data_IF_798761571646
#
_entry.id   IF_798761571646
#
_cell.length_a   1.000
_cell.length_b   1.000
_cell.length_c   1.000
_cell.angle_alpha   90.00
_cell.angle_beta   90.00
_cell.angle_gamma   90.00
#
_symmetry.space_group_name_H-M   'P 1'
#
loop_
_entity.id
_entity.type
_entity.pdbx_description
1 polymer ?
#
# COMPACT_ATOMS: atom_id res chain seq x y z
N UNK A 1 -1.13 -3.50 -27.25
CA UNK A 1 -2.28 -2.38 -26.53
C UNK A 1 -2.34 -1.57 -27.98
N UNK A 2 -3.62 -1.63 -28.34
CA UNK A 2 -3.70 -1.18 -29.82
C UNK A 2 -3.17 0.49 -30.08
N UNK A 3 -2.35 0.55 -30.69
CA UNK A 3 -2.10 1.79 -31.02
C UNK A 3 -1.16 2.76 -30.05
N UNK A 4 -0.76 1.88 -29.03
CA UNK A 4 0.03 2.51 -27.85
C UNK A 4 1.59 2.01 -28.19
N UNK A 5 2.61 2.72 -28.02
CA UNK A 5 4.32 2.80 -28.21
C UNK A 5 4.47 3.13 -26.53
N UNK A 6 5.80 2.39 -26.44
CA UNK A 6 6.13 2.73 -25.05
C UNK A 6 6.81 3.68 -25.15
N UNK A 7 7.15 5.23 -24.64
CA UNK A 7 7.35 6.36 -25.08
C UNK A 7 8.53 6.85 -23.36
N UNK A 8 9.61 7.84 -23.88
CA UNK A 8 9.94 8.53 -22.47
C UNK A 8 9.03 9.36 -21.87
N UNK A 9 9.46 10.22 -20.98
CA UNK A 9 8.98 11.05 -20.11
C UNK A 9 8.55 12.39 -20.86
N UNK A 10 9.92 12.43 -21.48
CA UNK A 10 9.47 13.76 -22.40
C UNK A 10 8.43 14.06 -23.80
N UNK A 11 8.19 12.41 -24.32
CA UNK A 11 6.55 12.76 -25.00
C UNK A 11 5.63 12.79 -24.32
N UNK A 12 5.71 12.40 -23.04
CA UNK A 12 4.20 12.21 -21.88
C UNK A 12 4.29 13.94 -21.79
N UNK A 13 5.00 14.47 -21.34
CA UNK A 13 5.38 16.13 -21.00
C UNK A 13 4.89 16.88 -22.38
N UNK A 14 5.76 16.36 -23.18
CA UNK A 14 5.11 16.64 -24.75
C UNK A 14 3.71 17.07 -25.36
N UNK A 15 3.12 15.60 -24.98
CA UNK A 15 1.58 15.32 -25.09
C UNK A 15 0.70 15.78 -23.85
N UNK A 16 0.93 16.59 -22.90
CA UNK A 16 0.77 16.84 -21.76
C UNK A 16 0.39 18.03 -21.86
N UNK A 17 1.70 18.85 -22.51
CA UNK A 17 1.50 20.50 -23.08
C UNK A 17 0.54 20.82 -23.88
N UNK A 18 0.23 20.02 -24.82
CA UNK A 18 -0.30 19.79 -25.96
C UNK A 18 -2.12 19.71 -26.08
N UNK A 19 -2.15 19.04 -25.16
CA UNK A 19 -4.10 18.09 -24.38
C UNK A 19 -4.37 18.61 -23.22
N UNK A 20 -3.59 19.32 -22.00
CA UNK A 20 -4.01 19.16 -20.89
C UNK A 20 -3.92 17.65 -20.04
N UNK A 21 -4.23 17.61 -19.21
CA UNK A 21 -4.11 16.20 -18.26
C UNK A 21 -5.08 16.28 -16.93
N UNK A 22 -5.29 15.49 -16.23
CA UNK A 22 -5.73 15.18 -15.17
C UNK A 22 -4.46 16.02 -14.13
N UNK A 23 -5.45 16.55 -12.37
CA UNK A 23 -4.24 16.89 -11.87
C UNK A 23 -3.11 15.48 -11.50
N UNK A 24 -3.94 14.41 -11.07
CA UNK A 24 -3.40 13.01 -10.65
C UNK A 24 -2.12 13.04 -11.68
N UNK A 25 -2.58 13.57 -12.94
CA UNK A 25 -1.19 12.79 -14.15
C UNK A 25 -1.10 14.01 -14.45
N UNK A 26 -0.48 15.04 -13.76
CA UNK A 26 0.51 16.10 -14.25
C UNK A 26 2.11 15.75 -14.13
N UNK A 27 2.79 16.59 -14.51
CA UNK A 27 3.90 15.69 -14.73
C UNK A 27 4.63 16.57 -13.58
N UNK A 28 4.29 17.45 -12.98
CA UNK A 28 4.92 17.92 -11.43
C UNK A 28 4.53 16.87 -10.29
N UNK A 29 3.23 16.63 -10.17
CA UNK A 29 3.24 15.61 -9.46
C UNK A 29 3.57 14.54 -9.23
N UNK A 30 3.08 14.06 -10.64
CA UNK A 30 4.43 12.66 -10.99
C UNK A 30 5.87 13.12 -10.19
N UNK A 31 6.74 13.81 -10.51
CA UNK A 31 7.67 14.26 -10.57
C UNK A 31 7.55 14.11 -9.22
N UNK A 32 6.88 14.58 -7.91
CA UNK A 32 6.52 14.34 -6.87
C UNK A 32 6.23 12.92 -6.16
N UNK A 33 5.49 12.30 -6.94
CA UNK A 33 4.84 11.10 -6.21
C UNK A 33 6.16 10.01 -6.53
N UNK A 34 6.68 9.58 -8.35
CA UNK A 34 7.98 8.31 -8.13
C UNK A 34 8.89 8.51 -7.65
N UNK A 35 9.42 9.48 -6.82
CA UNK A 35 10.14 9.29 -5.25
C UNK A 35 9.63 8.47 -4.60
N UNK A 36 9.00 8.99 -4.05
CA UNK A 36 7.60 8.75 -2.50
C UNK A 36 7.23 6.95 -2.48
N UNK A 37 7.22 6.50 -3.71
CA UNK A 37 6.32 5.17 -3.59
C UNK A 37 7.18 4.38 -5.26
N UNK A 38 7.12 3.42 -4.76
CA UNK A 38 7.96 2.15 -5.90
C UNK A 38 6.38 2.23 -6.99
N UNK A 39 6.55 2.53 -8.09
CA UNK A 39 5.47 2.19 -8.97
C UNK A 39 5.48 1.94 -9.93
N UNK A 40 7.19 1.79 -10.25
CA UNK A 40 7.30 1.04 -11.72
C UNK A 40 6.62 1.87 -13.55
N UNK A 41 6.85 3.28 -13.17
CA UNK A 41 6.47 3.97 -13.69
C UNK A 41 7.08 3.91 -15.26
N UNK A 42 6.06 3.87 -16.35
CA UNK A 42 6.29 3.79 -17.95
C UNK A 42 4.99 4.45 -18.53
N UNK A 43 5.70 5.31 -19.61
CA UNK A 43 5.12 5.97 -20.62
C UNK A 43 4.95 5.51 -21.58
N UNK A 44 3.54 5.94 -22.48
CA UNK A 44 3.19 5.46 -23.79
C UNK A 44 2.43 6.76 -24.28
N UNK A 45 2.53 6.53 -25.77
CA UNK A 45 1.96 7.31 -26.26
C UNK A 45 1.78 6.59 -27.54
N UNK A 46 0.31 7.19 -27.91
CA UNK A 46 -0.53 7.21 -29.34
C UNK A 46 -0.20 8.13 -30.36
N UNK A 47 -0.31 7.77 -31.27
CA UNK A 47 0.29 8.66 -32.33
C UNK A 47 -1.16 8.73 -33.63
N UNK A 48 -1.46 10.13 -33.82
CA UNK A 48 -2.57 9.73 -35.55
C UNK A 48 -1.37 10.39 -36.05
N UNK A 49 -1.05 9.65 -37.58
CA UNK A 49 0.25 10.21 -38.01
C UNK A 49 1.22 10.05 -37.65
N UNK A 50 1.55 11.23 -37.67
CA UNK A 50 3.15 11.89 -37.18
C UNK A 50 3.09 12.63 -35.95
N UNK A 51 1.80 13.19 -35.81
CA UNK A 51 1.66 13.97 -34.57
C UNK A 51 1.15 12.81 -33.23
N UNK A 52 2.10 13.31 -31.85
CA UNK A 52 1.16 12.49 -30.57
C UNK A 52 0.01 13.29 -30.46
N UNK A 53 -1.20 12.00 -30.37
CA UNK A 53 -2.49 12.20 -30.11
C UNK A 53 -2.79 11.74 -28.80
N UNK A 54 -2.10 11.41 -28.00
CA UNK A 54 -2.29 10.90 -26.50
C UNK A 54 -1.04 10.59 -25.56
N UNK A 55 -1.06 10.53 -24.12
CA UNK A 55 0.07 9.78 -23.38
C UNK A 55 -0.59 9.79 -22.46
N UNK A 56 0.18 8.28 -21.52
CA UNK A 56 -0.47 7.61 -20.90
C UNK A 56 0.69 7.59 -19.93
N UNK A 57 0.65 7.71 -18.45
CA UNK A 57 1.58 7.05 -17.22
C UNK A 57 0.57 5.70 -16.74
N UNK A 58 1.45 4.90 -16.82
CA UNK A 58 1.25 3.36 -16.59
C UNK A 58 1.99 2.73 -15.34
N UNK A 59 1.34 2.59 -13.78
CA UNK A 59 2.05 2.00 -12.84
C UNK A 59 1.57 0.52 -12.75
N UNK A 60 2.97 0.08 -12.06
CA UNK A 60 2.94 -1.44 -12.15
C UNK A 60 2.54 -2.59 -13.33
N UNK A 61 2.55 -1.88 -14.47
CA UNK A 61 1.77 -2.20 -15.68
C UNK A 61 0.58 -2.84 -15.61
N UNK A 62 0.11 -2.06 -14.52
CA UNK A 62 -1.55 -2.66 -14.63
C UNK A 62 -2.72 -1.20 -14.35
N UNK A 63 -2.16 -0.05 -13.48
CA UNK A 63 -2.98 0.65 -13.27
C UNK A 63 -2.23 1.91 -13.79
N UNK A 64 -3.68 3.12 -14.46
CA UNK A 64 -3.10 4.50 -15.02
C UNK A 64 -2.64 5.25 -13.68
N UNK A 65 -1.90 6.31 -14.10
CA UNK A 65 -1.53 7.45 -13.15
C UNK A 65 -2.71 7.88 -12.82
N UNK A 66 -2.67 8.30 -11.28
CA UNK A 66 -4.13 8.63 -10.10
C UNK A 66 -4.90 7.09 -10.19
N UNK A 67 -4.71 6.01 -10.29
CA UNK A 67 -5.55 5.05 -10.12
C UNK A 67 -5.24 4.63 -8.43
N UNK A 68 -6.19 4.80 -7.46
CA UNK A 68 -5.94 4.60 -6.50
C UNK A 68 -5.56 3.34 -5.70
N UNK A 69 -5.87 2.54 -6.50
CA UNK A 69 -5.73 0.64 -6.54
C UNK A 69 -3.71 0.70 -6.68
N UNK A 70 -3.44 1.27 -7.41
CA UNK A 70 -2.10 1.43 -7.53
C UNK A 70 -1.38 1.30 -6.44
N UNK A 71 -1.77 2.45 -4.88
CA UNK A 71 -1.00 2.36 -3.98
C UNK A 71 -1.46 1.61 -2.76
N UNK A 72 -2.57 0.68 -3.44
CA UNK A 72 -3.12 -0.37 -2.26
C UNK A 72 -2.12 -1.27 -2.18
N UNK A 73 -1.58 -1.64 -3.64
CA UNK A 73 -0.52 -2.45 -4.02
C UNK A 73 0.78 -3.15 -3.26
N UNK A 74 1.65 -1.37 -2.60
CA UNK A 74 2.74 -2.04 -2.34
C UNK A 74 2.35 -1.74 -0.62
N UNK A 75 2.93 -2.84 0.03
CA UNK A 75 3.26 -2.79 1.39
C UNK A 75 2.30 -3.08 2.55
N UNK A 76 1.13 -2.61 2.07
CA UNK A 76 0.37 -2.64 3.66
C UNK A 76 -0.51 -4.03 2.84
N UNK A 77 -1.01 -4.84 3.97
CA UNK A 77 -1.53 -6.44 4.61
C UNK A 77 -2.49 -6.47 5.44
N UNK A 78 -3.47 -6.86 6.15
CA UNK A 78 -4.32 -7.50 6.96
C UNK A 78 -4.43 -8.76 7.52
N UNK A 79 -3.94 -8.70 7.76
CA UNK A 79 -4.28 -10.42 8.61
C UNK A 79 -5.33 -10.45 9.78
N UNK A 80 -5.99 -11.55 10.11
CA UNK A 80 -6.73 -11.56 10.90
C UNK A 80 -5.85 -12.30 12.17
N UNK A 81 -5.95 -12.14 13.57
CA UNK A 81 -5.45 -12.59 14.26
C UNK A 81 -5.38 -13.95 15.02
N UNK A 82 -7.03 -14.28 14.73
CA UNK A 82 -6.80 -15.78 14.77
C UNK A 82 -5.83 -16.56 13.40
N UNK A 83 -5.26 -16.29 12.10
CA UNK A 83 -4.77 -16.69 11.48
C UNK A 83 -2.97 -16.73 11.94
N UNK A 84 -2.74 -16.76 13.09
CA UNK A 84 -1.15 -16.16 13.53
C UNK A 84 -1.66 -17.49 15.21
N UNK A 85 -0.44 -18.06 15.62
CA UNK A 85 -0.44 -18.61 16.83
C UNK A 85 -0.28 -17.34 18.02
N UNK A 86 -0.71 -17.90 19.47
CA UNK A 86 -0.73 -17.36 20.59
C UNK A 86 0.40 -16.45 20.65
N UNK A 87 1.62 -17.27 20.95
CA UNK A 87 3.07 -17.36 21.29
C UNK A 87 3.20 -15.68 19.72
N UNK A 88 3.00 -15.97 18.70
CA UNK A 88 3.59 -14.85 17.58
C UNK A 88 2.71 -13.97 18.06
N UNK A 89 1.26 -13.82 17.96
CA UNK A 89 0.81 -12.54 18.37
C UNK A 89 1.34 -12.03 20.06
N UNK A 90 1.62 -12.58 21.05
CA UNK A 90 1.57 -12.14 21.81
C UNK A 90 3.38 -10.79 21.48
N UNK A 91 4.20 -11.84 21.30
CA UNK A 91 5.72 -11.44 20.33
C UNK A 91 5.50 -9.81 20.03
N UNK A 92 3.85 -9.71 18.69
CA UNK A 92 4.71 -8.86 17.86
C UNK A 92 3.67 -7.58 18.77
N UNK A 93 2.48 -8.26 19.80
CA UNK A 93 1.69 -7.30 20.60
C UNK A 93 2.91 -6.97 20.91
N UNK A 94 3.63 -7.26 22.08
CA UNK A 94 5.05 -6.31 22.69
C UNK A 94 5.62 -5.45 21.99
N UNK A 95 6.24 -5.84 21.34
CA UNK A 95 6.86 -5.10 20.55
C UNK A 95 6.11 -3.67 19.95
N UNK A 96 4.96 -3.85 19.40
CA UNK A 96 4.27 -2.46 18.95
C UNK A 96 3.49 -1.50 20.17
N UNK A 97 3.80 -2.88 21.32
CA UNK A 97 3.20 -1.81 22.65
C UNK A 97 4.69 -0.92 23.04
N UNK A 98 5.78 -2.12 22.89
CA UNK A 98 7.10 -1.68 23.35
C UNK A 98 7.48 -0.10 22.28
N UNK A 99 7.54 -0.21 21.30
CA UNK A 99 7.55 1.24 19.86
C UNK A 99 6.31 2.42 20.51
N UNK A 100 5.43 1.86 21.01
CA UNK A 100 4.37 3.12 21.19
C UNK A 100 4.90 3.79 22.86
N UNK A 101 5.01 2.99 23.75
CA UNK A 101 5.55 2.98 25.25
C UNK A 101 6.77 3.11 25.64
N UNK A 102 7.83 2.76 25.36
CA UNK A 102 9.16 1.98 25.55
C UNK A 102 9.37 1.08 26.67
N UNK A 103 8.46 0.16 27.11
CA UNK A 103 8.30 -0.67 28.05
C UNK A 103 7.73 -1.94 27.16
N UNK A 104 7.92 -3.04 27.97
CA UNK A 104 7.78 -5.01 27.44
C UNK A 104 6.65 -4.51 28.59
N UNK A 105 5.63 -5.83 27.93
CA UNK A 105 4.86 -6.95 28.92
C UNK A 105 5.02 -7.77 29.10
N UNK A 106 4.82 -8.34 30.77
CA UNK A 106 5.10 -9.52 30.72
C UNK A 106 3.93 -10.80 29.54
N UNK A 107 4.66 -11.15 28.78
CA UNK A 107 4.29 -12.28 27.59
C UNK A 107 3.62 -13.29 28.15
N UNK A 108 4.24 -13.91 29.32
CA UNK A 108 3.65 -14.93 30.01
C UNK A 108 2.18 -15.11 30.35
N UNK A 109 2.22 -13.98 30.81
CA UNK A 109 0.41 -13.42 31.31
C UNK A 109 -0.84 -13.22 30.41
N UNK A 110 -0.42 -12.93 29.57
CA UNK A 110 -0.99 -12.05 28.37
C UNK A 110 -1.53 -13.73 27.76
N UNK A 111 -0.21 -14.55 27.12
CA UNK A 111 -0.54 -15.83 26.79
C UNK A 111 -1.20 -16.86 27.41
N UNK A 112 -0.49 -16.79 29.05
CA UNK A 112 -1.86 -17.31 29.61
C UNK A 112 -3.38 -17.00 28.98
N UNK A 113 -3.79 -15.67 29.75
CA UNK A 113 -4.91 -15.38 29.54
C UNK A 113 -5.69 -15.71 28.03
N UNK A 114 -5.28 -15.41 26.59
CA UNK A 114 -5.28 -15.56 25.45
C UNK A 114 -5.68 -17.45 25.18
N UNK A 115 -5.00 -18.19 26.20
CA UNK A 115 -4.83 -19.64 25.77
C UNK A 115 -6.32 -20.28 26.68
N UNK A 116 -6.63 -19.00 27.91
CA UNK A 116 -7.63 -19.77 28.71
C UNK A 116 -8.76 -19.48 28.06
N UNK A 117 -9.09 -18.03 27.76
CA UNK A 117 -10.03 -17.70 26.89
C UNK A 117 -9.63 -16.80 25.46
N UNK A 118 -9.65 -17.76 24.58
CA UNK A 118 -9.89 -17.84 22.93
C UNK A 118 -10.42 -17.08 22.52
N UNK A 119 -11.58 -16.46 23.14
CA UNK A 119 -12.62 -15.70 22.32
C UNK A 119 -12.53 -14.77 22.85
N UNK A 120 -10.83 -14.17 23.23
CA UNK A 120 -10.74 -12.68 23.60
C UNK A 120 -10.17 -12.38 22.77
N UNK A 121 -9.25 -13.31 21.45
CA UNK A 121 -8.52 -13.14 20.48
C UNK A 121 -9.57 -12.60 19.02
N UNK A 122 -9.60 -11.51 19.28
CA UNK A 122 -10.32 -11.02 18.28
C UNK A 122 -9.37 -9.41 17.86
N UNK A 123 -9.53 -9.18 16.53
CA UNK A 123 -9.51 -8.32 15.60
C UNK A 123 -8.35 -8.70 13.94
N UNK A 124 -7.75 -7.62 13.92
CA UNK A 124 -7.12 -7.77 12.86
C UNK A 124 -5.10 -7.36 13.03
N UNK A 125 -4.46 -7.66 12.50
CA UNK A 125 -3.13 -7.09 12.29
C UNK A 125 -3.06 -6.20 11.14
N UNK A 126 -2.49 -4.76 11.12
CA UNK A 126 -1.97 -4.11 10.08
C UNK A 126 -0.58 -4.24 9.52
N UNK A 127 -0.07 -5.06 8.60
CA UNK A 127 1.13 -4.91 8.41
C UNK A 127 1.77 -3.80 6.89
N UNK A 128 2.53 -3.19 7.15
CA UNK A 128 2.83 -2.40 6.74
C UNK A 128 4.87 -2.74 6.17
N UNK A 129 5.34 -3.02 5.05
CA UNK A 129 6.37 -3.49 4.63
C UNK A 129 6.89 -4.19 5.04
N UNK A 130 5.83 -5.82 5.12
CA UNK A 130 6.45 -6.88 5.75
C UNK A 130 6.49 -6.89 7.02
N UNK A 131 5.99 -5.93 8.07
CA UNK A 131 6.25 -5.71 9.00
C UNK A 131 4.64 -5.30 10.10
N UNK A 132 4.63 -5.88 11.24
CA UNK A 132 3.41 -5.16 11.75
C UNK A 132 3.80 -3.85 12.37
N UNK A 133 2.57 -3.27 11.98
CA UNK A 133 2.17 -1.73 12.07
C UNK A 133 1.33 -1.33 12.90
N UNK A 134 0.68 -2.21 13.61
CA UNK A 134 -0.76 -2.50 14.35
C UNK A 134 -1.39 -3.35 14.47
N UNK A 135 -2.13 -3.29 15.58
CA UNK A 135 -3.27 -4.16 16.16
C UNK A 135 -4.66 -3.60 16.52
N UNK A 136 -5.41 -3.83 16.15
CA UNK A 136 -6.92 -3.53 16.41
C UNK A 136 -7.01 -4.86 17.18
N UNK A 137 -7.00 -4.79 18.56
CA UNK A 137 -7.87 -5.86 19.41
C UNK A 137 -8.78 -5.23 20.05
N UNK A 138 -10.00 -6.52 19.91
CA UNK A 138 -11.08 -6.28 19.89
C UNK A 138 -11.57 -7.20 21.21
N UNK A 139 -12.62 -6.57 22.23
CA UNK A 139 -12.62 -7.46 23.50
C UNK A 139 -14.03 -7.44 23.10
N UNK A 140 -14.84 -8.58 22.93
CA UNK A 140 -16.39 -8.66 23.07
C UNK A 140 -17.01 -9.08 24.22
N UNK A 141 -18.13 -7.37 24.10
CA UNK A 141 -18.63 -7.11 25.91
C UNK A 141 -19.44 -8.59 26.30
N UNK A 142 -19.87 -9.41 25.64
CA UNK A 142 -20.77 -10.46 25.94
C UNK A 142 -19.77 -11.97 25.36
N UNK A 143 -18.98 -12.49 26.30
CA UNK A 143 -18.16 -13.52 26.52
C UNK A 143 -19.03 -15.12 26.79
#
# INVERSE_FOLDING_TARGET
MFGWKKANVSNYIEAYNLYDGGLSTSPEILTFLHPLYDLNEKHYVRHNKERIAAAICVWHDQFLAGDPDAYHKNEGSIANINNISTSDFVDLYDELYFMRRNEHKNKQILAGVLNEIPSLKLGNILFYKNSPAAVQFVIKTNC
#
